data_IF_805337854220
#
_entry.id   IF_805337854220
#
_cell.length_a   1.000
_cell.length_b   1.000
_cell.length_c   1.000
_cell.angle_alpha   90.00
_cell.angle_beta   90.00
_cell.angle_gamma   90.00
#
_symmetry.space_group_name_H-M   'P 1'
#
loop_
_entity.id
_entity.type
_entity.pdbx_description
1 polymer ?
#
# COMPACT_ATOMS: atom_id res chain seq x y z
N UNK A 1 -49.53 47.51 33.36
CA UNK A 1 -48.23 47.07 33.44
C UNK A 1 -47.72 45.84 32.55
N UNK A 2 -46.68 45.76 31.69
CA UNK A 2 -46.77 44.97 30.61
C UNK A 2 -46.80 43.03 31.03
N UNK A 3 -47.84 42.92 30.63
CA UNK A 3 -47.69 41.04 30.49
C UNK A 3 -48.03 40.20 29.50
N UNK A 4 -48.03 41.11 28.36
CA UNK A 4 -48.30 40.17 27.10
C UNK A 4 -47.18 39.81 26.16
N UNK A 5 -46.33 40.89 26.26
CA UNK A 5 -45.18 41.38 24.87
C UNK A 5 -43.90 40.01 25.22
N UNK A 6 -43.89 39.81 26.69
CA UNK A 6 -42.52 38.60 27.18
C UNK A 6 -43.10 37.41 25.93
N UNK A 7 -44.25 37.00 26.78
CA UNK A 7 -44.41 35.66 26.21
C UNK A 7 -44.22 35.39 24.50
N UNK A 8 -44.75 36.04 23.90
CA UNK A 8 -44.30 35.75 22.13
C UNK A 8 -42.86 36.04 21.97
N UNK A 9 -41.89 36.54 22.46
CA UNK A 9 -40.63 36.39 22.74
C UNK A 9 -39.73 35.15 22.51
N UNK A 10 -39.90 34.33 23.72
CA UNK A 10 -39.67 33.55 24.10
C UNK A 10 -39.96 32.29 23.10
N UNK A 11 -41.24 32.40 22.74
CA UNK A 11 -41.87 31.33 21.60
C UNK A 11 -41.04 31.50 19.93
N UNK A 12 -40.96 32.90 19.35
CA UNK A 12 -39.64 32.94 18.60
C UNK A 12 -38.57 32.46 18.52
N UNK A 13 -38.07 32.17 19.88
CA UNK A 13 -36.34 31.72 19.98
C UNK A 13 -36.26 30.32 20.50
N UNK A 14 -37.73 29.99 20.85
CA UNK A 14 -37.99 28.23 20.28
C UNK A 14 -37.82 27.62 18.94
N UNK A 15 -38.67 28.64 18.61
CA UNK A 15 -38.72 28.09 17.01
C UNK A 15 -37.60 28.16 16.06
N UNK A 16 -36.65 29.48 16.81
CA UNK A 16 -34.97 29.17 15.81
C UNK A 16 -34.41 28.18 16.66
N UNK A 17 -34.55 27.72 17.87
CA UNK A 17 -34.02 26.59 18.68
C UNK A 17 -34.08 25.18 18.26
N UNK A 18 -35.61 25.10 17.50
CA UNK A 18 -36.16 23.78 16.61
C UNK A 18 -35.24 23.65 15.53
N UNK A 19 -35.19 24.62 15.09
CA UNK A 19 -34.77 25.24 13.48
C UNK A 19 -33.95 24.61 13.63
N UNK A 20 -32.54 25.12 14.35
CA UNK A 20 -31.06 24.97 14.69
C UNK A 20 -31.10 23.64 15.06
N UNK A 21 -31.65 23.09 15.85
CA UNK A 21 -31.58 21.52 15.97
C UNK A 21 -31.93 20.47 15.40
N UNK A 22 -32.76 20.95 14.13
CA UNK A 22 -33.11 20.24 13.02
C UNK A 22 -32.16 20.10 11.60
N UNK A 23 -31.44 21.63 11.67
CA UNK A 23 -30.26 21.41 10.55
C UNK A 23 -29.17 20.55 11.28
N UNK A 24 -29.05 21.01 12.68
CA UNK A 24 -27.69 19.74 13.12
C UNK A 24 -27.87 18.30 13.29
N UNK A 25 -29.08 18.13 13.22
CA UNK A 25 -30.05 16.72 13.07
C UNK A 25 -29.64 16.28 11.40
N UNK A 26 -30.03 16.92 10.48
CA UNK A 26 -30.20 16.90 8.95
C UNK A 26 -27.86 16.64 8.88
N UNK A 27 -27.45 17.63 9.08
CA UNK A 27 -25.63 17.77 9.55
C UNK A 27 -25.04 16.29 10.12
N UNK A 28 -25.66 15.55 10.74
CA UNK A 28 -25.06 14.41 11.40
C UNK A 28 -25.59 13.73 10.64
N UNK A 29 -26.67 13.41 9.88
CA UNK A 29 -27.05 12.18 9.21
C UNK A 29 -26.56 12.25 7.83
N UNK A 30 -25.87 13.22 7.52
CA UNK A 30 -25.63 13.22 5.99
C UNK A 30 -24.03 12.98 6.39
N UNK A 31 -23.26 13.59 7.57
CA UNK A 31 -21.64 13.22 7.92
C UNK A 31 -21.46 11.36 7.79
N UNK A 32 -22.77 10.57 8.55
CA UNK A 32 -22.57 9.39 8.52
C UNK A 32 -22.75 8.52 7.18
N UNK A 33 -23.38 8.86 6.47
CA UNK A 33 -23.42 8.37 4.94
C UNK A 33 -21.95 8.57 4.18
N UNK A 34 -21.37 9.69 3.74
CA UNK A 34 -20.00 9.93 3.50
C UNK A 34 -18.60 9.11 3.99
N UNK A 35 -19.33 8.57 5.70
CA UNK A 35 -18.21 7.99 6.35
C UNK A 35 -18.02 6.33 5.77
N UNK A 36 -19.51 5.69 5.17
CA UNK A 36 -19.49 4.20 4.78
C UNK A 36 -19.29 4.45 3.65
N UNK A 37 -18.77 5.35 2.75
CA UNK A 37 -18.70 5.82 0.81
C UNK A 37 -17.01 5.63 1.00
N UNK A 38 -16.34 5.31 2.03
CA UNK A 38 -14.55 5.30 2.02
C UNK A 38 -14.23 3.77 2.41
N UNK A 39 -15.13 2.95 2.68
CA UNK A 39 -14.17 1.65 2.85
C UNK A 39 -14.14 1.20 1.50
N UNK A 40 -12.26 1.53 1.23
CA UNK A 40 -11.56 0.62 0.57
C UNK A 40 -12.19 -0.53 0.38
N UNK A 41 -12.92 -1.29 -0.81
CA UNK A 41 -13.13 -2.46 -0.76
C UNK A 41 -11.44 -3.38 -0.76
N UNK A 42 -11.50 -4.69 0.22
CA UNK A 42 -10.55 -5.02 -0.02
C UNK A 42 -9.91 -5.51 -0.95
N UNK A 43 -9.24 -5.00 -1.67
CA UNK A 43 -8.33 -5.64 -2.99
C UNK A 43 -7.26 -6.50 -2.17
N UNK A 44 -7.47 -7.86 -2.24
CA UNK A 44 -6.89 -8.90 -1.84
C UNK A 44 -5.72 -8.56 -2.59
N UNK A 45 -4.56 -8.18 -2.01
CA UNK A 45 -3.57 -8.23 -2.90
C UNK A 45 -3.21 -9.23 -3.87
N UNK A 46 -3.50 -9.33 -5.02
CA UNK A 46 -3.25 -10.69 -6.13
C UNK A 46 -1.00 -10.40 -5.50
N UNK A 47 -1.03 -11.70 -4.95
CA UNK A 47 0.40 -12.06 -4.63
C UNK A 47 0.58 -12.30 -6.10
N UNK A 48 1.73 -11.05 -6.55
CA UNK A 48 2.54 -11.47 -7.86
C UNK A 48 3.09 -13.06 -7.87
N UNK A 49 2.76 -13.72 -8.11
CA UNK A 49 3.42 -15.22 -8.31
C UNK A 49 4.80 -15.63 -8.86
N UNK A 50 5.31 -14.69 -9.38
CA UNK A 50 6.81 -14.74 -10.26
C UNK A 50 7.58 -13.41 -9.50
N UNK A 51 8.56 -14.02 -9.22
CA UNK A 51 9.70 -13.39 -9.18
C UNK A 51 10.65 -13.60 -9.97
N UNK A 52 12.42 -13.05 -9.78
CA UNK A 52 13.62 -13.09 -10.72
C UNK A 52 14.64 -13.13 -9.29
N UNK A 53 15.21 -14.49 -9.27
CA UNK A 53 16.22 -14.36 -8.65
C UNK A 53 17.56 -13.86 -9.57
N UNK A 54 18.61 -13.41 -9.53
CA UNK A 54 19.26 -12.41 -9.89
C UNK A 54 20.76 -13.38 -9.92
N UNK A 55 20.76 -12.89 -8.28
CA UNK A 55 22.42 -13.31 -7.96
C UNK A 55 21.79 -13.96 -6.22
N UNK A 56 22.87 -14.23 -5.46
CA UNK A 56 22.99 -14.84 -4.83
C UNK A 56 24.39 -14.99 -3.88
N UNK A 57 25.05 -14.14 -2.75
CA UNK A 57 26.20 -13.96 -2.58
C UNK A 57 25.96 -14.61 -0.54
N UNK A 58 27.76 -15.12 -0.46
CA UNK A 58 27.66 -14.61 0.84
C UNK A 58 28.36 -13.62 1.10
N UNK A 59 28.82 -12.65 0.85
CA UNK A 59 29.42 -11.37 1.04
C UNK A 59 28.41 -10.06 1.09
N UNK A 60 27.92 -9.55 1.92
CA UNK A 60 26.51 -8.59 2.06
C UNK A 60 27.05 -7.74 1.26
N UNK A 61 28.32 -6.83 1.16
CA UNK A 61 29.24 -6.08 0.46
C UNK A 61 28.74 -6.03 -1.04
N UNK A 62 29.01 -7.13 -1.64
CA UNK A 62 28.75 -7.65 -3.35
C UNK A 62 27.08 -7.49 -3.58
N UNK A 63 26.24 -8.09 -2.36
CA UNK A 63 24.88 -8.29 -2.63
C UNK A 63 24.23 -6.39 -2.70
N UNK A 64 24.90 -5.84 -1.75
CA UNK A 64 24.73 -4.27 -1.91
C UNK A 64 25.06 -3.87 -2.87
N UNK A 65 26.26 -4.08 -3.13
CA UNK A 65 26.63 -3.25 -4.81
C UNK A 65 25.68 -3.23 -5.95
N UNK A 66 25.57 -4.77 -5.95
CA UNK A 66 24.59 -5.17 -6.95
C UNK A 66 23.16 -5.12 -6.92
N UNK A 67 22.32 -4.59 -5.76
CA UNK A 67 21.36 -3.89 -4.71
C UNK A 67 21.18 -2.15 -6.15
N UNK A 68 22.21 -2.08 -5.58
CA UNK A 68 22.56 0.02 -5.77
C UNK A 68 22.26 -0.18 -7.32
N UNK A 69 22.50 -0.92 -8.24
CA UNK A 69 23.01 -1.02 -9.91
C UNK A 69 21.53 -1.03 -10.27
N UNK A 70 21.30 -2.42 -9.97
CA UNK A 70 20.11 -2.70 -10.25
C UNK A 70 18.97 -1.79 -9.99
N UNK A 71 18.89 -1.08 -8.35
CA UNK A 71 17.94 0.22 -7.80
C UNK A 71 18.36 1.55 -9.45
N UNK A 72 19.23 1.63 -9.41
CA UNK A 72 19.63 2.60 -10.41
C UNK A 72 18.83 2.65 -11.83
N UNK A 73 18.96 1.31 -12.47
CA UNK A 73 18.03 0.98 -13.29
C UNK A 73 16.71 1.00 -13.01
N UNK A 74 16.22 1.06 -12.06
CA UNK A 74 14.91 1.66 -11.64
C UNK A 74 13.97 -0.04 -11.42
N UNK A 75 14.61 -1.02 -11.36
CA UNK A 75 13.86 -2.37 -10.65
C UNK A 75 13.30 -2.46 -9.33
N UNK A 76 12.13 -2.92 -9.19
CA UNK A 76 11.96 -2.98 -7.64
C UNK A 76 12.96 -4.15 -7.29
N UNK A 77 13.32 -4.09 -5.85
CA UNK A 77 14.20 -5.43 -5.48
C UNK A 77 13.72 -5.78 -4.42
N UNK A 78 14.32 -7.12 -3.82
CA UNK A 78 13.97 -7.38 -2.44
C UNK A 78 15.47 -8.17 -2.23
N UNK A 79 15.62 -8.47 -0.85
CA UNK A 79 16.89 -8.75 -0.60
C UNK A 79 16.47 -9.95 0.85
N UNK A 80 16.45 -11.36 -0.02
CA UNK A 80 16.50 -11.81 1.28
C UNK A 80 17.80 -13.02 1.87
N UNK A 81 18.35 -13.05 3.40
CA UNK A 81 19.53 -12.44 4.31
C UNK A 81 18.59 -14.28 4.71
N UNK A 82 19.49 -15.72 4.34
CA UNK A 82 19.44 -17.02 5.04
C UNK A 82 20.46 -17.66 5.71
N UNK A 83 20.22 -17.91 6.42
CA UNK A 83 21.73 -18.96 7.20
C UNK A 83 21.22 -20.17 6.72
N UNK A 84 22.54 -20.90 6.03
CA UNK A 84 22.26 -22.04 5.60
C UNK A 84 23.38 -22.82 6.37
N UNK A 85 23.53 -22.63 7.88
CA UNK A 85 24.07 -23.74 8.78
C UNK A 85 25.38 -23.17 8.49
N UNK A 86 26.02 -24.23 8.34
CA UNK A 86 27.80 -24.58 7.71
C UNK A 86 28.03 -23.56 6.86
N UNK A 87 27.17 -23.33 5.79
CA UNK A 87 27.77 -22.45 4.88
C UNK A 87 27.43 -21.27 5.01
N UNK A 88 27.30 -21.20 6.44
CA UNK A 88 27.22 -19.15 6.76
C UNK A 88 25.95 -18.41 6.01
N UNK A 89 25.84 -17.42 5.79
CA UNK A 89 24.65 -16.12 5.73
C UNK A 89 24.70 -16.45 4.01
N UNK A 90 24.01 -16.27 3.46
CA UNK A 90 23.54 -16.02 2.21
C UNK A 90 22.60 -14.83 1.93
N UNK A 91 22.64 -14.10 1.07
CA UNK A 91 22.29 -12.89 0.46
C UNK A 91 21.56 -13.07 -0.96
N UNK A 92 20.34 -13.49 -1.18
CA UNK A 92 19.99 -13.65 -2.35
C UNK A 92 19.04 -12.13 -2.65
N UNK A 93 19.19 -11.99 -4.66
CA UNK A 93 18.62 -10.47 -4.55
C UNK A 93 17.59 -10.87 -5.74
N UNK A 94 16.53 -10.29 -4.86
CA UNK A 94 14.87 -10.59 -6.07
C UNK A 94 14.95 -9.04 -6.78
N UNK A 95 14.40 -9.69 -8.36
CA UNK A 95 14.01 -8.35 -8.94
C UNK A 95 12.34 -8.93 -9.25
N UNK A 96 12.01 -8.11 -8.65
CA UNK A 96 10.41 -7.52 -9.62
C UNK A 96 9.38 -8.59 -8.74
N UNK A 97 8.30 -8.04 -8.96
CA UNK A 97 6.70 -9.28 -8.73
C UNK A 97 5.85 -8.84 -9.60
N UNK A 98 5.41 -10.19 -10.70
CA UNK A 98 5.26 -10.07 -11.82
C UNK A 98 4.28 -11.05 -12.01
N UNK A 99 3.18 -10.67 -12.63
CA UNK A 99 1.70 -11.44 -12.94
C UNK A 99 2.03 -12.47 -13.36
N UNK A 100 2.67 -12.35 -14.38
CA UNK A 100 2.96 -13.54 -15.69
C UNK A 100 4.27 -14.28 -15.96
N UNK A 101 4.68 -15.42 -15.96
CA UNK A 101 5.87 -15.33 -16.34
C UNK A 101 6.42 -15.11 -18.08
N UNK A 102 5.45 -14.69 -18.68
CA UNK A 102 6.06 -14.29 -20.32
C UNK A 102 6.80 -12.32 -19.86
N UNK A 103 5.97 -11.89 -18.97
CA UNK A 103 6.54 -10.76 -18.15
C UNK A 103 7.78 -10.74 -17.34
N UNK A 104 7.87 -11.98 -16.01
CA UNK A 104 9.04 -12.18 -15.97
C UNK A 104 10.26 -13.00 -17.20
N UNK A 105 9.87 -13.47 -18.07
CA UNK A 105 10.91 -13.83 -19.05
C UNK A 105 11.37 -12.91 -19.73
N UNK A 106 10.70 -11.80 -20.21
CA UNK A 106 11.51 -10.65 -20.89
C UNK A 106 12.44 -9.99 -20.08
N UNK A 107 12.04 -10.11 -18.68
CA UNK A 107 13.07 -8.89 -17.85
C UNK A 107 14.46 -9.89 -17.85
N UNK A 108 14.35 -11.15 -17.43
CA UNK A 108 14.78 -12.21 -17.45
C UNK A 108 15.81 -12.54 -18.51
N UNK A 109 15.20 -12.21 -19.97
CA UNK A 109 16.49 -12.17 -21.20
C UNK A 109 17.58 -11.22 -21.05
N UNK A 110 17.00 -9.67 -20.60
CA UNK A 110 17.82 -8.95 -20.62
C UNK A 110 18.70 -8.71 -19.54
N UNK A 111 18.36 -9.46 -18.28
CA UNK A 111 19.30 -9.60 -16.99
C UNK A 111 20.03 -11.02 -17.27
N UNK A 112 20.15 -12.09 -18.23
CA UNK A 112 20.84 -13.06 -18.28
C UNK A 112 22.27 -12.38 -19.50
N UNK A 113 22.45 -11.41 -19.52
CA UNK A 113 23.35 -10.63 -20.52
C UNK A 113 24.57 -10.43 -19.69
N UNK A 114 24.06 -9.95 -17.89
CA UNK A 114 25.01 -9.51 -16.85
C UNK A 114 25.42 -10.89 -16.00
N UNK A 115 23.71 -11.57 -15.71
CA UNK A 115 23.75 -12.78 -14.61
C UNK A 115 23.30 -14.03 -15.16
N UNK A 116 24.37 -14.84 -15.54
CA UNK A 116 23.56 -15.73 -16.35
C UNK A 116 22.78 -16.87 -15.61
N UNK A 117 23.12 -17.19 -14.17
CA UNK A 117 22.24 -18.15 -13.01
C UNK A 117 21.39 -17.29 -12.83
N UNK A 118 21.10 -16.58 -13.61
CA UNK A 118 19.61 -15.94 -13.21
C UNK A 118 18.36 -16.78 -13.70
N UNK A 119 16.98 -16.49 -12.63
CA UNK A 119 15.97 -17.78 -13.26
C UNK A 119 14.67 -16.92 -12.29
N UNK A 120 13.88 -17.08 -13.01
CA UNK A 120 12.24 -16.94 -12.44
C UNK A 120 12.11 -17.79 -11.56
N UNK A 121 11.34 -17.59 -9.87
CA UNK A 121 10.89 -18.55 -9.10
C UNK A 121 9.22 -17.69 -8.55
N UNK A 122 8.82 -18.67 -8.39
CA UNK A 122 7.58 -18.46 -8.18
C UNK A 122 7.69 -18.27 -6.43
N UNK A 123 6.80 -16.94 -5.63
CA UNK A 123 6.62 -16.74 -4.08
C UNK A 123 6.08 -17.48 -3.27
#
# INVERSE_FOLDING_TARGET
>A
MNGKSVFKKYFRWIFFLILLISIIFLCTRQLRIWRAKQVVEPTIPQQKPFTIQVASFQDSMKAEKVVEELKKAGFSLTVSAKHLGEKGIWYRVWVGDFDSENEASELLNTLKKDYKDSFIKLR
#
